data_IF_921300831844
#
_entry.id   IF_921300831844
#
_cell.length_a   1.000
_cell.length_b   1.000
_cell.length_c   1.000
_cell.angle_alpha   90.00
_cell.angle_beta   90.00
_cell.angle_gamma   90.00
#
_symmetry.space_group_name_H-M   'P 1'
#
loop_
_entity.id
_entity.type
_entity.pdbx_description
1 polymer ?
#
# COMPACT_ATOMS: atom_id res chain seq x y z
N UNK A 1 51.93 51.19 -41.59
CA UNK A 1 53.30 50.86 -41.25
C UNK A 1 53.25 49.59 -40.29
N UNK A 2 53.98 48.10 -41.14
CA UNK A 2 55.11 48.04 -40.73
C UNK A 2 55.39 47.44 -39.51
N UNK A 3 56.05 46.47 -38.84
CA UNK A 3 56.10 45.68 -39.33
C UNK A 3 55.90 43.61 -38.89
N UNK A 4 56.50 42.65 -39.32
CA UNK A 4 56.66 41.47 -38.89
C UNK A 4 57.65 41.43 -37.98
N UNK A 5 57.96 41.04 -36.90
CA UNK A 5 59.08 40.12 -36.39
C UNK A 5 58.51 38.30 -35.61
N UNK A 6 59.11 37.22 -36.61
CA UNK A 6 58.99 36.06 -35.97
C UNK A 6 60.25 35.65 -34.98
N UNK A 7 60.29 34.70 -33.73
CA UNK A 7 61.21 34.50 -33.21
C UNK A 7 60.77 33.20 -32.97
N UNK A 8 61.25 31.85 -33.12
CA UNK A 8 61.35 30.67 -33.32
C UNK A 8 62.18 29.53 -31.91
N UNK A 9 61.74 28.37 -31.46
CA UNK A 9 62.51 27.59 -30.33
C UNK A 9 62.63 28.24 -28.87
N UNK A 10 62.11 27.33 -28.28
CA UNK A 10 62.98 26.49 -27.55
C UNK A 10 61.52 25.23 -26.86
N UNK A 11 61.97 24.03 -27.19
CA UNK A 11 61.23 22.89 -26.59
C UNK A 11 61.81 22.70 -25.05
N UNK A 12 60.98 22.92 -24.11
CA UNK A 12 61.56 22.17 -22.61
C UNK A 12 60.17 21.01 -22.55
N UNK A 13 60.53 19.89 -22.28
CA UNK A 13 59.47 19.58 -22.15
C UNK A 13 59.49 18.75 -20.69
N UNK A 14 57.87 19.31 -20.23
CA UNK A 14 56.94 19.05 -19.05
C UNK A 14 56.59 18.02 -19.55
N UNK A 15 56.36 16.70 -18.97
CA UNK A 15 55.20 15.41 -18.78
C UNK A 15 54.09 15.59 -18.09
N UNK A 16 53.35 16.48 -18.82
CA UNK A 16 51.67 15.92 -18.16
C UNK A 16 51.01 14.60 -18.58
N UNK A 17 51.42 13.99 -17.52
CA UNK A 17 50.37 13.01 -17.50
C UNK A 17 48.92 12.72 -17.91
N UNK A 18 48.43 12.98 -19.17
CA UNK A 18 47.15 12.82 -19.20
C UNK A 18 46.03 12.30 -18.35
N UNK A 19 45.71 12.78 -17.27
CA UNK A 19 44.61 12.37 -16.70
C UNK A 19 43.81 12.30 -17.58
N UNK A 20 42.75 10.94 -17.93
CA UNK A 20 41.66 11.08 -18.71
C UNK A 20 40.73 11.10 -17.76
N UNK A 21 40.02 11.94 -17.51
CA UNK A 21 38.63 12.43 -17.21
C UNK A 21 37.84 12.01 -18.12
N UNK A 22 37.60 10.77 -17.56
CA UNK A 22 36.43 10.27 -17.91
C UNK A 22 35.17 11.14 -17.52
N UNK A 23 34.76 11.51 -18.59
CA UNK A 23 33.05 12.70 -18.31
C UNK A 23 32.19 11.73 -17.97
N UNK A 24 31.83 11.46 -17.07
CA UNK A 24 30.86 10.65 -16.68
C UNK A 24 29.42 11.45 -17.25
N UNK A 25 29.12 10.39 -18.33
CA UNK A 25 28.34 11.48 -19.08
C UNK A 25 26.96 10.78 -18.16
N UNK A 26 25.60 11.27 -18.56
CA UNK A 26 24.48 11.05 -17.57
C UNK A 26 24.00 9.49 -17.71
N UNK A 27 23.74 9.25 -16.38
CA UNK A 27 23.96 7.87 -16.39
C UNK A 27 23.05 7.09 -16.98
N UNK A 28 23.39 6.33 -17.96
CA UNK A 28 22.36 5.68 -18.86
C UNK A 28 21.93 4.69 -17.89
N UNK A 29 20.31 5.05 -18.01
CA UNK A 29 19.23 4.02 -17.72
C UNK A 29 19.92 2.76 -17.77
N UNK A 30 20.22 2.15 -16.54
CA UNK A 30 20.78 0.52 -16.87
C UNK A 30 19.73 -0.08 -16.46
N UNK A 31 19.64 -0.86 -17.44
CA UNK A 31 18.13 -1.73 -17.79
C UNK A 31 17.76 -2.23 -16.46
N UNK A 32 16.34 -1.84 -16.13
CA UNK A 32 15.74 -1.71 -14.55
C UNK A 32 16.04 -3.64 -14.17
N UNK A 33 17.04 -3.56 -13.37
CA UNK A 33 17.68 -4.63 -13.00
C UNK A 33 16.65 -5.56 -12.10
N UNK A 34 16.13 -5.25 -11.41
CA UNK A 34 15.01 -5.45 -10.73
C UNK A 34 13.84 -6.23 -11.65
N UNK A 35 13.15 -5.28 -12.24
CA UNK A 35 12.23 -5.88 -13.17
C UNK A 35 12.42 -7.01 -14.21
N UNK A 36 13.67 -6.92 -14.86
CA UNK A 36 14.69 -8.41 -15.24
C UNK A 36 14.67 -9.27 -14.88
N UNK A 37 15.29 -9.40 -13.66
CA UNK A 37 15.45 -10.13 -12.63
C UNK A 37 13.89 -11.29 -12.05
N UNK A 38 13.58 -10.29 -12.31
CA UNK A 38 11.52 -10.90 -11.61
C UNK A 38 11.27 -11.69 -13.22
N UNK A 39 11.39 -11.61 -14.02
CA UNK A 39 10.86 -11.81 -15.57
C UNK A 39 11.50 -13.01 -15.75
N UNK A 40 12.99 -13.24 -15.23
CA UNK A 40 13.85 -14.35 -16.26
C UNK A 40 13.40 -15.35 -14.84
N UNK A 41 13.36 -15.06 -13.52
CA UNK A 41 13.36 -15.55 -12.42
C UNK A 41 11.97 -16.17 -12.41
N UNK A 42 10.52 -15.71 -13.30
CA UNK A 42 9.38 -16.21 -13.46
C UNK A 42 9.25 -16.93 -14.42
N UNK A 43 10.35 -16.97 -15.08
CA UNK A 43 10.39 -17.88 -16.79
C UNK A 43 10.91 -18.81 -16.52
N UNK A 44 11.42 -18.65 -15.80
CA UNK A 44 12.87 -20.08 -15.08
C UNK A 44 11.49 -21.24 -14.30
N UNK A 45 10.81 -20.05 -13.33
CA UNK A 45 10.12 -21.24 -12.19
C UNK A 45 9.12 -22.12 -13.14
N UNK A 46 8.02 -20.67 -14.20
CA UNK A 46 7.21 -21.40 -14.59
C UNK A 46 7.54 -23.10 -15.61
N UNK A 47 8.76 -22.40 -16.25
CA UNK A 47 9.33 -23.70 -17.27
C UNK A 47 9.78 -25.08 -16.40
N UNK A 48 10.44 -24.72 -15.65
CA UNK A 48 10.98 -25.99 -14.55
C UNK A 48 10.79 -26.13 -13.16
N UNK A 49 9.72 -25.63 -12.62
CA UNK A 49 8.95 -25.65 -11.35
C UNK A 49 8.25 -27.13 -11.47
N UNK A 50 8.86 -28.44 -11.08
CA UNK A 50 7.86 -29.13 -10.47
C UNK A 50 8.08 -30.37 -9.83
N UNK A 51 7.88 -30.89 -8.78
CA UNK A 51 8.20 -32.09 -8.06
C UNK A 51 7.50 -32.90 -8.43
N UNK A 52 8.54 -34.06 -8.85
CA UNK A 52 7.92 -35.77 -9.24
C UNK A 52 6.65 -35.80 -8.23
N UNK A 53 6.11 -36.56 -9.27
CA UNK A 53 4.48 -36.95 -8.91
C UNK A 53 3.33 -36.02 -8.53
N UNK A 54 3.84 -34.52 -8.10
CA UNK A 54 2.91 -33.12 -8.00
C UNK A 54 2.37 -32.23 -9.20
N UNK A 55 1.25 -31.86 -8.66
CA UNK A 55 0.69 -31.20 -9.61
C UNK A 55 1.98 -29.58 -9.94
N UNK A 56 2.26 -29.20 -10.78
CA UNK A 56 3.13 -28.40 -11.79
C UNK A 56 2.33 -27.06 -11.49
N UNK A 57 2.75 -25.68 -11.09
CA UNK A 57 2.48 -24.34 -10.86
C UNK A 57 1.63 -23.90 -12.85
N UNK A 58 0.40 -23.98 -12.34
CA UNK A 58 -0.52 -23.21 -13.33
C UNK A 58 -0.15 -21.44 -13.72
N UNK A 59 -0.06 -20.99 -12.27
CA UNK A 59 0.17 -19.23 -12.13
C UNK A 59 1.23 -19.54 -11.62
N UNK A 60 2.15 -18.01 -11.74
CA UNK A 60 3.12 -17.85 -10.60
C UNK A 60 2.89 -16.15 -10.88
N UNK A 61 2.77 -15.44 -9.63
CA UNK A 61 3.29 -13.96 -9.92
C UNK A 61 4.56 -13.46 -8.73
N UNK A 62 4.90 -12.33 -8.77
CA UNK A 62 5.18 -11.57 -8.26
C UNK A 62 5.24 -10.09 -8.20
N UNK A 63 5.34 -9.46 -7.08
CA UNK A 63 4.70 -8.40 -6.45
C UNK A 63 5.95 -7.68 -5.53
N UNK A 64 7.01 -6.73 -6.45
CA UNK A 64 7.83 -6.53 -5.55
C UNK A 64 7.73 -4.80 -5.15
N UNK A 65 7.70 -3.99 -4.13
CA UNK A 65 7.51 -3.02 -3.57
C UNK A 65 9.06 -2.38 -2.97
N UNK A 66 9.84 -1.43 -4.22
CA UNK A 66 11.01 -0.92 -3.95
C UNK A 66 10.47 0.01 -3.13
N UNK A 67 10.80 0.69 -1.68
CA UNK A 67 10.37 1.50 -0.87
C UNK A 67 11.73 2.02 -0.12
N UNK A 68 11.60 3.64 -1.02
CA UNK A 68 12.73 4.08 0.46
C UNK A 68 12.14 5.39 1.50
N UNK A 69 11.99 5.71 2.21
CA UNK A 69 11.10 6.78 3.09
C UNK A 69 12.33 7.57 4.03
N UNK A 70 12.10 8.29 4.23
CA UNK A 70 13.06 8.94 5.43
C UNK A 70 11.79 9.50 6.53
N UNK A 71 11.92 9.03 7.82
CA UNK A 71 10.81 8.98 9.15
C UNK A 71 11.29 10.11 9.95
N UNK A 72 10.95 10.84 10.04
CA UNK A 72 11.12 11.75 11.88
C UNK A 72 9.60 11.39 12.92
N UNK A 73 10.53 11.20 13.60
CA UNK A 73 9.58 11.31 15.23
C UNK A 73 10.34 13.20 15.90
N UNK A 74 9.58 13.89 16.32
CA UNK A 74 10.01 14.70 16.79
C UNK A 74 8.81 15.11 18.14
N UNK A 75 9.20 15.20 19.74
CA UNK A 75 8.57 15.92 20.35
C UNK A 75 9.23 17.25 21.05
N UNK A 76 8.15 17.99 21.40
CA UNK A 76 8.13 19.35 22.26
C UNK A 76 9.49 20.38 22.18
N UNK A 77 9.17 20.54 20.55
CA UNK A 77 10.89 21.24 20.26
C UNK A 77 11.90 20.60 19.97
N UNK A 78 11.94 19.08 20.32
CA UNK A 78 13.22 18.35 19.89
C UNK A 78 13.19 17.53 18.68
N UNK A 79 14.00 16.95 18.44
CA UNK A 79 13.93 15.24 17.16
C UNK A 79 14.49 14.22 18.13
N UNK A 80 13.52 13.55 18.34
CA UNK A 80 13.90 12.22 19.20
C UNK A 80 14.20 11.42 17.97
N UNK A 81 13.92 11.18 16.84
CA UNK A 81 14.33 10.21 15.99
C UNK A 81 14.45 10.48 14.54
N UNK A 82 15.51 10.66 13.86
CA UNK A 82 15.41 10.43 12.37
C UNK A 82 16.07 9.37 11.76
N UNK A 83 15.21 8.75 10.86
CA UNK A 83 15.52 7.09 9.93
C UNK A 83 15.89 7.30 8.99
N UNK A 84 16.42 7.07 7.68
CA UNK A 84 16.23 7.00 6.31
C UNK A 84 16.72 5.45 5.75
N UNK A 85 15.23 4.48 5.47
CA UNK A 85 14.84 3.62 5.36
C UNK A 85 14.79 2.81 3.96
N UNK A 86 15.21 2.07 3.34
CA UNK A 86 15.23 1.22 2.51
C UNK A 86 14.78 -0.01 2.46
N UNK A 87 13.23 -0.76 1.62
CA UNK A 87 13.04 -2.11 1.87
C UNK A 87 12.33 -2.50 0.66
N UNK A 88 12.46 -3.83 0.32
CA UNK A 88 11.98 -4.72 -0.64
C UNK A 88 10.96 -5.39 -0.23
N UNK A 89 10.08 -5.62 0.06
CA UNK A 89 9.40 -6.47 0.22
C UNK A 89 8.73 -7.26 -1.18
N UNK A 90 8.71 -7.89 -1.37
CA UNK A 90 8.06 -9.31 -1.95
C UNK A 90 7.22 -10.25 -1.35
N UNK A 91 6.23 -10.26 -2.58
CA UNK A 91 4.77 -10.91 -2.50
C UNK A 91 5.08 -12.13 -3.45
N UNK A 92 5.29 -13.57 -3.34
CA UNK A 92 5.21 -14.46 -4.34
C UNK A 92 4.51 -15.33 -4.29
N UNK A 93 3.12 -15.33 -5.25
CA UNK A 93 2.41 -16.67 -4.66
C UNK A 93 2.21 -17.61 -6.56
N UNK A 94 2.29 -18.22 -5.81
CA UNK A 94 2.01 -19.76 -6.72
C UNK A 94 0.89 -20.56 -6.59
N UNK A 95 0.07 -20.67 -7.98
CA UNK A 95 -0.94 -21.87 -7.86
C UNK A 95 -0.19 -22.96 -8.34
N UNK A 96 -1.09 -23.78 -7.85
CA UNK A 96 -1.40 -25.08 -8.45
C UNK A 96 -2.94 -25.97 -8.27
N UNK A 97 -2.76 -26.98 -9.38
CA UNK A 97 -4.16 -27.07 -9.58
C UNK A 97 -4.28 -26.57 -11.19
N UNK A 98 -5.32 -25.94 -11.05
CA UNK A 98 -6.34 -25.18 -11.94
C UNK A 98 -7.26 -24.40 -11.57
N UNK A 99 -7.95 -23.34 -13.04
CA UNK A 99 -8.11 -22.39 -12.44
C UNK A 99 -9.75 -22.65 -11.76
N UNK A 100 -10.18 -23.97 -12.10
CA UNK A 100 -11.79 -24.44 -11.48
C UNK A 100 -11.22 -24.68 -10.10
N UNK A 101 -10.08 -25.36 -9.48
CA UNK A 101 -9.90 -25.84 -7.86
C UNK A 101 -7.98 -25.56 -8.07
N UNK A 102 -7.42 -25.07 -7.04
CA UNK A 102 -6.77 -24.60 -6.65
C UNK A 102 -6.56 -24.29 -5.24
N UNK A 103 -5.05 -23.85 -4.53
CA UNK A 103 -4.94 -23.92 -3.52
C UNK A 103 -4.83 -22.64 -2.10
N UNK A 104 -5.79 -21.64 -3.64
CA UNK A 104 -6.57 -20.84 -2.33
C UNK A 104 -7.82 -20.55 -2.43
N UNK A 105 -8.38 -20.13 -1.43
CA UNK A 105 -10.40 -19.89 -1.09
C UNK A 105 -10.26 -20.65 0.07
N UNK A 106 -9.05 -21.19 0.64
CA UNK A 106 -9.14 -22.18 1.74
C UNK A 106 -7.92 -21.84 2.66
N UNK A 107 -8.08 -22.05 3.94
CA UNK A 107 -7.81 -21.49 5.58
C UNK A 107 -7.58 -22.66 6.03
N UNK A 108 -6.45 -23.47 6.26
CA UNK A 108 -6.33 -24.50 7.65
C UNK A 108 -5.62 -23.56 8.77
N UNK A 109 -6.22 -24.32 9.92
CA UNK A 109 -5.31 -23.86 11.49
C UNK A 109 -4.16 -24.02 11.02
N UNK A 110 -3.14 -24.75 10.39
CA UNK A 110 -1.89 -25.32 10.02
C UNK A 110 -1.19 -24.04 9.22
N UNK A 111 -1.81 -23.90 8.56
CA UNK A 111 -1.79 -22.83 7.44
C UNK A 111 -1.57 -21.30 8.36
N UNK A 112 -2.68 -20.97 9.53
CA UNK A 112 -3.03 -20.16 9.87
C UNK A 112 -1.42 -19.98 11.26
N UNK A 113 -1.25 -21.11 11.66
CA UNK A 113 0.02 -20.79 12.80
C UNK A 113 1.24 -21.06 12.18
N UNK A 114 1.39 -21.06 10.59
CA UNK A 114 3.06 -20.69 10.05
C UNK A 114 3.02 -19.02 10.05
N UNK A 115 3.76 -18.58 10.88
CA UNK A 115 4.02 -17.43 10.68
C UNK A 115 5.36 -17.06 9.29
N UNK A 116 6.06 -17.81 9.24
CA UNK A 116 6.92 -17.80 8.32
C UNK A 116 5.98 -17.03 7.11
N UNK A 117 5.05 -17.30 6.55
CA UNK A 117 4.42 -17.21 5.35
C UNK A 117 3.16 -16.17 5.83
N UNK A 118 3.19 -15.67 6.75
CA UNK A 118 1.90 -14.34 6.72
C UNK A 118 3.50 -12.63 6.33
N UNK A 119 4.28 -13.16 6.37
CA UNK A 119 5.11 -11.96 5.87
C UNK A 119 5.68 -11.38 4.33
N UNK A 120 5.85 -10.66 3.79
CA UNK A 120 6.66 -10.72 2.53
C UNK A 120 7.86 -10.92 2.97
N UNK A 121 8.50 -11.35 1.40
CA UNK A 121 10.39 -11.80 1.97
C UNK A 121 10.78 -10.61 1.64
N UNK A 122 11.95 -10.08 2.85
CA UNK A 122 12.64 -8.96 2.45
C UNK A 122 13.50 -9.42 0.65
N UNK A 123 14.05 -8.63 0.17
CA UNK A 123 14.36 -8.87 -1.01
C UNK A 123 16.03 -7.61 -0.72
N UNK A 124 16.93 -8.15 -1.32
CA UNK A 124 18.22 -7.67 -1.27
C UNK A 124 18.09 -6.14 -1.99
N UNK A 125 18.76 -5.17 -1.80
CA UNK A 125 18.05 -3.47 -2.04
C UNK A 125 19.02 -3.25 -3.18
N UNK A 126 20.42 -3.81 -3.24
CA UNK A 126 21.31 -3.68 -3.54
C UNK A 126 20.66 -4.16 -5.54
N UNK A 127 20.82 -3.41 -6.61
CA UNK A 127 20.40 -3.73 -7.65
C UNK A 127 21.81 -4.67 -7.99
N UNK A 128 21.78 -5.92 -7.61
CA UNK A 128 22.34 -7.10 -7.87
C UNK A 128 21.29 -8.30 -8.68
N UNK A 129 21.56 -8.27 -10.14
CA UNK A 129 20.89 -9.31 -10.22
C UNK A 129 20.63 -10.65 -10.22
N UNK A 130 22.05 -10.87 -9.49
CA UNK A 130 22.10 -12.71 -9.27
C UNK A 130 21.47 -13.01 -7.94
N UNK A 131 21.48 -11.91 -6.59
CA UNK A 131 21.36 -11.96 -5.94
C UNK A 131 19.61 -11.85 -5.57
N UNK A 132 18.96 -10.82 -6.22
CA UNK A 132 17.59 -10.86 -6.41
C UNK A 132 16.92 -12.14 -7.03
N UNK A 133 17.87 -12.75 -8.01
CA UNK A 133 16.83 -13.52 -8.42
C UNK A 133 17.24 -14.99 -7.70
N UNK A 134 18.16 -15.18 -6.93
CA UNK A 134 18.20 -16.01 -5.96
C UNK A 134 17.05 -16.14 -4.96
N UNK A 135 16.78 -14.81 -4.26
CA UNK A 135 15.98 -14.51 -3.08
C UNK A 135 14.33 -14.96 -3.58
N UNK A 136 13.87 -14.76 -5.03
CA UNK A 136 12.91 -14.64 -5.68
C UNK A 136 12.53 -16.48 -5.75
N UNK A 137 13.80 -17.20 -5.98
CA UNK A 137 13.86 -18.67 -6.67
C UNK A 137 13.23 -19.14 -5.49
N UNK A 138 14.25 -18.47 -3.93
CA UNK A 138 14.12 -19.24 -2.66
C UNK A 138 13.12 -18.95 -2.19
N UNK A 139 12.02 -17.78 -2.07
CA UNK A 139 11.11 -17.66 -2.08
C UNK A 139 9.62 -18.35 -2.94
N UNK A 140 10.04 -18.61 -4.19
CA UNK A 140 8.92 -19.36 -5.30
C UNK A 140 8.89 -20.77 -4.53
N UNK A 141 10.01 -21.23 -3.93
CA UNK A 141 10.19 -22.89 -4.20
C UNK A 141 9.13 -22.52 -2.62
N UNK A 142 9.44 -22.16 -1.87
CA UNK A 142 8.18 -21.66 -0.24
C UNK A 142 7.42 -21.97 -0.81
N UNK A 143 7.07 -20.64 -1.92
CA UNK A 143 5.33 -20.82 -2.51
C UNK A 143 4.82 -21.77 -2.94
N UNK A 144 5.89 -22.60 -3.61
CA UNK A 144 5.47 -23.85 -4.21
C UNK A 144 4.87 -24.53 -3.47
N UNK A 145 5.65 -25.25 -2.60
CA UNK A 145 5.63 -26.31 -1.75
C UNK A 145 4.38 -25.90 -0.50
N UNK A 146 4.16 -24.47 -0.14
CA UNK A 146 3.12 -24.40 0.68
C UNK A 146 1.70 -24.39 -0.51
N UNK A 147 1.27 -23.94 -1.84
CA UNK A 147 0.88 -23.94 -2.18
C UNK A 147 0.23 -25.80 -3.02
N UNK A 148 1.07 -26.40 -3.04
CA UNK A 148 0.92 -28.04 -2.63
C UNK A 148 0.30 -28.57 -1.39
N UNK A 149 0.80 -28.26 -0.43
CA UNK A 149 0.50 -28.83 0.80
C UNK A 149 -1.47 -28.25 1.27
N UNK A 150 -1.53 -26.94 0.65
CA UNK A 150 -3.05 -26.53 1.10
C UNK A 150 -3.59 -26.96 -0.50
N UNK A 151 -3.35 -27.11 -1.46
CA UNK A 151 -4.36 -27.52 -2.50
C UNK A 151 -4.42 -29.18 -1.76
N UNK A 152 -3.56 -29.79 -1.43
CA UNK A 152 -3.86 -31.51 -1.03
C UNK A 152 -4.92 -31.26 0.02
N UNK A 153 -5.12 -30.29 1.38
CA UNK A 153 -5.28 -29.98 2.19
C UNK A 153 -7.52 -29.53 2.18
N UNK A 154 -7.37 -28.85 0.91
CA UNK A 154 -8.47 -28.57 0.15
C UNK A 154 -9.31 -29.68 -0.49
N UNK A 155 -8.80 -30.08 -1.35
CA UNK A 155 -8.57 -31.49 -2.14
C UNK A 155 -9.70 -32.75 -0.57
N UNK A 156 -8.53 -32.70 0.27
CA UNK A 156 -9.17 -33.73 1.35
C UNK A 156 -10.51 -33.24 1.92
N UNK A 157 -10.44 -31.06 2.33
CA UNK A 157 -12.08 -31.52 2.76
C UNK A 157 -13.02 -31.29 1.92
N UNK A 158 -12.80 -31.04 0.93
CA UNK A 158 -14.02 -31.29 -0.32
C UNK A 158 -14.91 -32.35 -0.82
N UNK A 159 -13.50 -33.46 -0.17
CA UNK A 159 -14.34 -35.14 -0.29
C UNK A 159 -15.15 -35.26 0.60
N UNK A 160 -15.27 -34.12 1.86
CA UNK A 160 -16.43 -34.67 3.09
C UNK A 160 -17.51 -34.15 3.65
N UNK A 161 -17.97 -33.21 1.95
CA UNK A 161 -18.60 -31.87 2.08
C UNK A 161 -19.77 -32.32 1.20
N UNK A 162 -20.78 -32.33 1.38
CA UNK A 162 -22.01 -31.77 0.24
C UNK A 162 -21.39 -30.53 -0.94
N UNK A 163 -21.94 -31.14 -2.50
CA UNK A 163 -21.37 -29.73 -2.88
C UNK A 163 -22.24 -28.70 -2.80
N UNK A 164 -21.75 -27.22 -2.67
CA UNK A 164 -22.68 -26.08 -3.27
C UNK A 164 -22.58 -25.97 -4.47
N UNK A 165 -22.60 -24.75 -5.20
CA UNK A 165 -22.34 -24.58 -6.48
C UNK A 165 -20.52 -23.81 -6.73
N UNK A 166 -20.31 -24.60 -7.62
CA UNK A 166 -19.21 -24.92 -7.92
C UNK A 166 -18.77 -23.08 -8.68
N UNK A 167 -17.94 -22.55 -8.27
CA UNK A 167 -17.45 -21.10 -9.22
C UNK A 167 -15.73 -21.73 -9.02
N UNK A 168 -15.07 -21.16 -9.99
CA UNK A 168 -13.93 -21.36 -10.31
C UNK A 168 -13.48 -20.66 -9.44
N UNK A 169 -11.91 -20.75 -8.92
CA UNK A 169 -11.09 -20.46 -7.73
C UNK A 169 -10.17 -19.54 -8.42
N UNK A 170 -9.90 -19.05 -9.79
CA UNK A 170 -8.71 -18.29 -10.15
C UNK A 170 -9.86 -17.92 -11.59
N UNK A 171 -9.92 -16.32 -12.26
CA UNK A 171 -10.29 -15.61 -13.18
C UNK A 171 -9.21 -15.67 -14.25
N UNK A 172 -9.01 -15.73 -15.39
CA UNK A 172 -8.14 -15.29 -16.79
C UNK A 172 -8.70 -13.86 -17.14
N UNK A 173 -7.08 -12.96 -16.93
CA UNK A 173 -7.61 -11.72 -17.79
C UNK A 173 -6.57 -11.57 -19.18
N UNK A 174 -7.00 -10.71 -19.76
CA UNK A 174 -6.03 -10.35 -20.44
C UNK A 174 -4.60 -9.71 -20.06
N UNK A 175 -3.02 -9.82 -20.37
CA UNK A 175 -2.24 -9.53 -19.59
C UNK A 175 -1.99 -8.00 -20.37
N UNK A 176 -1.55 -7.19 -19.86
CA UNK A 176 -1.53 -5.81 -19.78
C UNK A 176 0.33 -5.51 -19.37
N UNK A 177 1.44 -5.14 -20.02
CA UNK A 177 2.40 -4.06 -19.97
C UNK A 177 2.17 -2.57 -19.38
N UNK A 178 2.37 -2.47 -18.68
CA UNK A 178 2.35 -0.71 -18.33
C UNK A 178 3.73 -0.14 -17.60
N UNK A 179 4.69 0.42 -18.01
CA UNK A 179 5.90 0.66 -17.38
C UNK A 179 6.26 2.11 -17.16
N UNK A 180 5.91 2.67 -16.16
CA UNK A 180 5.64 3.89 -15.92
C UNK A 180 7.00 4.24 -15.44
N UNK A 181 7.64 5.44 -15.60
CA UNK A 181 8.94 6.08 -15.45
C UNK A 181 8.87 5.66 -13.29
N UNK A 182 10.66 5.32 -13.04
CA UNK A 182 10.49 5.32 -11.62
C UNK A 182 10.54 6.87 -11.02
N UNK A 183 10.00 6.35 -10.12
CA UNK A 183 10.08 8.07 -9.17
C UNK A 183 11.47 7.50 -8.36
N UNK A 184 12.22 8.77 -8.22
CA UNK A 184 13.84 8.74 -7.59
C UNK A 184 13.21 9.42 -5.74
N UNK A 185 14.00 8.54 -4.93
CA UNK A 185 13.44 9.36 -3.66
C UNK A 185 14.55 10.58 -3.70
N UNK A 186 13.56 11.90 -3.44
CA UNK A 186 14.46 12.75 -3.00
C UNK A 186 13.72 14.04 -1.94
N UNK A 187 14.57 14.29 -1.03
CA UNK A 187 13.88 14.99 -0.05
C UNK A 187 15.10 15.98 0.85
N UNK A 188 14.72 17.26 0.95
CA UNK A 188 15.45 17.95 1.87
C UNK A 188 15.86 17.20 3.60
N UNK A 189 16.00 16.34 3.98
CA UNK A 189 16.41 15.61 5.30
C UNK A 189 16.37 16.58 6.38
N UNK A 190 17.61 18.19 6.15
CA UNK A 190 17.61 19.36 7.14
C UNK A 190 16.36 19.77 7.05
N UNK A 191 15.93 20.39 6.01
CA UNK A 191 14.62 21.16 6.06
C UNK A 191 13.34 20.20 6.93
N UNK A 192 13.64 19.05 6.33
CA UNK A 192 12.31 18.20 7.02
C UNK A 192 12.28 18.38 8.73
N UNK A 193 13.35 17.76 9.33
CA UNK A 193 13.74 17.75 10.49
C UNK A 193 13.76 19.08 11.19
N UNK A 194 13.79 20.03 10.84
CA UNK A 194 13.75 21.42 11.28
C UNK A 194 12.29 21.81 11.08
N UNK A 195 11.13 21.66 10.22
CA UNK A 195 10.06 21.50 10.23
C UNK A 195 9.44 20.67 11.25
N UNK A 196 9.75 19.55 11.27
CA UNK A 196 9.03 18.70 12.49
C UNK A 196 9.50 19.47 14.19
N UNK A 197 10.81 19.88 14.10
CA UNK A 197 11.26 20.27 15.51
C UNK A 197 10.22 21.51 15.90
N UNK A 198 10.00 22.14 14.32
CA UNK A 198 9.44 24.06 15.11
C UNK A 198 7.59 23.28 15.41
N UNK A 199 7.47 22.34 14.61
CA UNK A 199 5.78 21.83 14.14
C UNK A 199 5.44 21.51 16.43
N UNK A 200 6.90 20.70 16.61
CA UNK A 200 6.86 20.07 17.69
C UNK A 200 6.34 20.80 18.93
N UNK A 201 7.22 22.20 18.74
CA UNK A 201 7.74 23.02 20.02
C UNK A 201 6.50 23.94 20.10
N UNK A 202 5.36 23.92 19.38
CA UNK A 202 3.85 24.42 19.60
C UNK A 202 3.56 23.76 20.93
N UNK A 203 3.98 22.08 21.37
CA UNK A 203 2.87 22.14 22.30
C UNK A 203 3.57 22.30 23.59
N UNK A 204 4.39 22.97 23.41
CA UNK A 204 4.90 23.49 24.64
C UNK A 204 4.32 24.62 25.26
N UNK A 205 3.51 25.49 24.12
CA UNK A 205 2.58 26.64 24.71
C UNK A 205 1.14 26.13 25.73
N UNK A 206 1.19 24.92 25.96
CA UNK A 206 -0.34 23.78 26.52
C UNK A 206 0.22 22.70 27.87
N UNK A 207 0.48 23.72 28.79
CA UNK A 207 1.00 22.94 29.62
C UNK A 207 0.43 21.38 30.48
N UNK A 208 -0.89 21.25 30.11
CA UNK A 208 -1.81 20.49 30.56
C UNK A 208 -1.47 19.21 29.56
N UNK A 209 -0.66 19.25 27.99
CA UNK A 209 -0.20 18.22 27.54
C UNK A 209 1.08 17.47 28.05
N UNK A 210 1.09 16.53 28.32
CA UNK A 210 2.27 15.66 29.22
C UNK A 210 3.00 14.90 27.83
N UNK A 211 2.16 14.31 26.96
CA UNK A 211 2.92 13.43 25.98
C UNK A 211 2.36 14.02 24.13
N UNK A 212 3.53 14.61 23.89
CA UNK A 212 3.19 14.80 22.71
C UNK A 212 4.19 14.21 21.29
N UNK A 213 3.80 13.84 20.18
CA UNK A 213 4.29 13.72 19.24
C UNK A 213 3.88 13.98 17.69
N UNK A 214 5.03 14.83 16.73
CA UNK A 214 5.21 14.89 15.64
C UNK A 214 5.57 13.86 15.02
N UNK A 215 4.83 12.80 13.66
CA UNK A 215 5.28 12.27 12.52
C UNK A 215 5.55 12.65 11.88
N UNK A 216 6.36 12.46 11.24
CA UNK A 216 6.22 12.79 9.48
C UNK A 216 7.19 11.77 8.36
N UNK A 217 6.74 11.71 7.98
CA UNK A 217 7.02 10.09 6.91
C UNK A 217 6.73 10.91 5.62
N UNK A 218 8.19 10.58 4.78
CA UNK A 218 8.15 11.06 3.35
C UNK A 218 8.58 9.57 2.65
N UNK A 219 7.76 8.92 1.81
CA UNK A 219 7.95 7.79 1.54
C UNK A 219 7.55 7.52 -0.38
N UNK A 220 8.84 7.32 -0.66
CA UNK A 220 8.62 6.96 -2.31
C UNK A 220 8.78 5.42 -2.55
N UNK A 221 7.85 5.11 -3.45
CA UNK A 221 7.70 3.63 -3.69
C UNK A 221 7.65 3.41 -5.38
N UNK A 222 8.20 2.54 -6.06
CA UNK A 222 8.16 1.61 -7.17
C UNK A 222 7.39 0.29 -6.80
N UNK A 223 6.46 0.22 -7.32
CA UNK A 223 5.60 -1.08 -7.37
C UNK A 223 6.12 -1.80 -8.93
N UNK A 224 6.17 -2.74 -8.42
CA UNK A 224 7.00 -3.93 -10.03
C UNK A 224 5.46 -5.24 -9.49
N UNK A 225 5.27 -5.64 -10.55
CA UNK A 225 4.28 -6.95 -10.67
C UNK A 225 4.57 -7.73 -12.19
N UNK A 226 4.85 -8.79 -12.03
CA UNK A 226 5.10 -9.42 -13.22
C UNK A 226 4.22 -10.93 -12.46
N UNK A 227 3.78 -11.65 -14.00
CA UNK A 227 2.62 -12.80 -13.81
C UNK A 227 3.44 -13.46 -15.23
N UNK A 228 2.92 -14.77 -14.67
CA UNK A 228 3.53 -16.37 -15.78
C UNK A 228 2.18 -16.32 -16.85
N UNK A 229 1.28 -15.15 -16.81
CA UNK A 229 -0.23 -14.87 -17.97
C UNK A 229 0.82 -13.78 -18.76
N UNK A 230 2.00 -12.99 -18.09
CA UNK A 230 2.85 -12.22 -19.39
C UNK A 230 2.02 -10.66 -18.93
N UNK A 231 1.95 -10.41 -17.88
CA UNK A 231 1.76 -8.98 -17.16
C UNK A 231 2.87 -8.71 -16.31
N UNK A 232 3.26 -7.62 -16.87
CA UNK A 232 4.59 -6.54 -16.81
C UNK A 232 4.26 -5.01 -16.25
N UNK A 233 4.55 -4.84 -14.81
CA UNK A 233 3.65 -3.91 -14.45
C UNK A 233 4.77 -2.65 -13.88
N UNK A 234 5.01 -1.57 -14.23
CA UNK A 234 5.58 -0.95 -13.07
C UNK A 234 5.34 0.60 -12.66
N UNK A 235 4.50 0.69 -11.81
CA UNK A 235 3.80 1.69 -11.18
C UNK A 235 4.68 2.65 -10.22
N UNK A 236 5.04 4.35 -10.64
CA UNK A 236 5.56 4.47 -8.78
C UNK A 236 4.22 5.17 -7.95
N UNK A 237 4.67 4.89 -7.13
CA UNK A 237 4.08 5.32 -6.10
C UNK A 237 4.81 6.53 -4.40
N UNK A 238 3.85 7.89 -4.49
CA UNK A 238 4.51 8.73 -3.30
C UNK A 238 3.52 9.38 -2.19
N UNK A 239 4.14 8.98 -0.44
CA UNK A 239 3.32 9.44 0.01
C UNK A 239 4.12 10.78 1.08
N UNK A 240 3.67 11.30 1.53
CA UNK A 240 3.98 12.26 2.41
C UNK A 240 3.03 12.09 3.50
N UNK A 241 3.22 12.06 4.92
CA UNK A 241 1.81 11.92 5.83
C UNK A 241 2.56 12.85 6.97
N UNK A 242 2.11 13.79 7.59
CA UNK A 242 1.99 14.22 9.16
C UNK A 242 1.40 14.01 10.06
N UNK A 243 1.51 13.35 11.03
CA UNK A 243 0.88 13.20 12.11
C UNK A 243 0.77 13.77 13.40
N UNK A 244 0.46 14.50 13.92
CA UNK A 244 0.65 15.61 14.96
C UNK A 244 -0.42 14.43 16.14
N UNK A 245 0.14 14.21 17.44
CA UNK A 245 -0.68 13.62 18.55
C UNK A 245 -0.29 14.35 19.84
N UNK A 246 -1.32 14.32 20.92
CA UNK A 246 -0.95 14.82 21.79
C UNK A 246 -2.27 14.07 23.25
N UNK A 247 -1.43 14.43 24.48
CA UNK A 247 -2.57 13.39 25.44
C UNK A 247 -2.37 14.53 26.42
N UNK A 248 -3.50 14.32 27.32
CA UNK A 248 -3.68 14.79 28.64
C UNK A 248 -4.74 13.76 29.53
N UNK A 249 -4.82 13.96 30.56
CA UNK A 249 -5.54 13.74 31.31
C UNK A 249 -6.34 14.77 32.27
N UNK A 250 -7.70 14.48 32.50
CA UNK A 250 -9.02 15.54 33.16
C UNK A 250 -8.77 15.03 34.70
N UNK A 251 -9.60 16.15 35.33
CA UNK A 251 -9.29 16.02 36.77
C UNK A 251 -9.69 14.41 37.49
N UNK A 252 -10.57 13.56 36.86
CA UNK A 252 -11.20 12.54 37.42
C UNK A 252 -10.23 11.40 37.17
N UNK A 253 -9.27 11.89 36.28
CA UNK A 253 -7.87 10.70 35.88
C UNK A 253 -8.15 9.92 34.42
N UNK A 254 -9.50 10.52 33.80
CA UNK A 254 -9.58 9.96 32.11
C UNK A 254 -8.44 10.50 31.90
N UNK A 255 -7.86 9.21 30.57
CA UNK A 255 -6.83 9.89 29.84
C UNK A 255 -7.54 10.59 29.01
N UNK A 256 -7.18 11.44 28.51
CA UNK A 256 -7.72 12.12 27.02
C UNK A 256 -6.54 12.52 25.96
N UNK A 257 -6.48 11.73 24.68
CA UNK A 257 -6.21 12.26 23.67
C UNK A 257 -6.49 12.73 22.44
N UNK A 258 -5.89 13.27 21.38
CA UNK A 258 -6.40 13.88 20.01
C UNK A 258 -5.29 13.85 19.21
N UNK A 259 -5.14 13.81 17.82
CA UNK A 259 -4.52 13.69 16.70
C UNK A 259 -5.16 15.06 15.78
N UNK A 260 -4.43 15.49 14.77
CA UNK A 260 -4.40 16.14 13.60
C UNK A 260 -3.60 15.17 12.88
N UNK A 261 -3.84 14.86 11.50
CA UNK A 261 -3.40 14.15 10.21
C UNK A 261 -3.21 14.97 9.13
N UNK A 262 -2.05 15.05 8.35
CA UNK A 262 -2.10 15.24 7.13
C UNK A 262 -1.71 14.71 6.02
N UNK A 263 -1.84 14.65 4.67
CA UNK A 263 -1.65 13.60 3.65
C UNK A 263 -1.14 13.85 2.31
N UNK A 264 -0.44 13.45 1.71
CA UNK A 264 0.03 14.60 0.29
C UNK A 264 0.71 13.66 -0.48
N UNK A 265 0.60 13.87 -1.84
CA UNK A 265 1.38 12.85 -2.65
C UNK A 265 3.07 13.33 -3.06
N UNK A 266 3.46 14.61 -2.26
CA UNK A 266 4.76 15.01 -2.63
C UNK A 266 4.40 16.21 -0.98
N UNK A 267 6.02 16.83 -0.70
CA UNK A 267 5.98 17.51 0.12
C UNK A 267 5.71 18.93 -0.34
N UNK A 268 5.57 19.33 -1.97
CA UNK A 268 5.24 20.23 -2.40
C UNK A 268 3.91 20.80 -2.35
N UNK A 269 3.04 19.37 -2.03
CA UNK A 269 1.60 19.25 -2.14
C UNK A 269 0.80 19.04 -0.62
N UNK A 270 2.24 19.08 0.46
CA UNK A 270 1.58 18.71 1.68
C UNK A 270 1.50 20.35 2.13
N UNK A 271 -0.17 20.52 3.24
CA UNK A 271 -0.71 21.44 3.68
C UNK A 271 0.43 22.27 4.20
N UNK A 272 0.91 23.55 3.70
CA UNK A 272 1.52 24.79 4.47
C UNK A 272 1.61 24.88 5.94
N UNK A 273 3.38 25.27 6.26
CA UNK A 273 3.77 25.02 7.59
C UNK A 273 2.61 25.77 8.50
N UNK A 274 1.87 27.01 8.08
CA UNK A 274 0.94 27.82 8.94
C UNK A 274 -0.26 27.14 8.90
N UNK A 275 -0.61 26.44 8.16
CA UNK A 275 -2.07 25.70 8.08
C UNK A 275 -1.93 24.19 9.36
N UNK A 276 -0.63 23.79 9.19
CA UNK A 276 -0.43 22.71 9.91
C UNK A 276 -0.24 22.79 11.78
N UNK A 277 0.47 24.09 11.77
CA UNK A 277 0.82 24.90 12.84
C UNK A 277 -0.90 25.33 13.76
N UNK A 278 -1.40 26.45 12.72
CA UNK A 278 -2.87 26.58 13.15
C UNK A 278 -3.67 25.30 13.71
N UNK A 279 -3.78 23.98 12.85
CA UNK A 279 -4.37 22.84 13.20
C UNK A 279 -4.02 22.26 14.40
N UNK A 280 -2.72 21.86 14.73
CA UNK A 280 -1.68 21.66 15.93
C UNK A 280 -2.37 22.66 17.05
N UNK A 281 -2.46 23.69 17.44
CA UNK A 281 -2.96 24.94 18.24
C UNK A 281 -4.44 24.56 18.61
N UNK A 282 -5.54 24.41 17.81
CA UNK A 282 -6.90 23.90 17.31
C UNK A 282 -6.65 22.63 18.18
N UNK A 283 -5.99 21.82 17.96
CA UNK A 283 -5.94 20.16 18.74
C UNK A 283 -5.33 20.63 20.08
N UNK A 284 -4.44 21.11 20.17
CA UNK A 284 -3.96 21.55 21.83
C UNK A 284 -4.91 21.98 22.87
N UNK A 285 -5.64 22.83 21.92
CA UNK A 285 -6.75 23.75 23.16
C UNK A 285 -7.77 22.85 22.80
N UNK A 286 -8.33 21.83 22.06
CA UNK A 286 -9.53 21.26 22.18
C UNK A 286 -9.32 20.15 23.35
N UNK A 287 -8.22 19.75 23.50
CA UNK A 287 -7.66 18.74 24.52
C UNK A 287 -7.63 19.52 25.87
N UNK A 288 -7.27 20.67 25.98
CA UNK A 288 -6.88 21.75 27.20
C UNK A 288 -8.77 21.86 27.42
N UNK A 289 -9.62 21.86 26.63
CA UNK A 289 -11.12 22.40 26.72
C UNK A 289 -11.91 21.32 27.69
N UNK A 290 -11.71 19.87 26.64
CA UNK A 290 -11.83 18.77 27.06
C UNK A 290 -11.57 18.36 28.76
N UNK A 291 -10.82 18.60 29.13
CA UNK A 291 -9.85 18.40 30.15
C UNK A 291 -11.17 19.20 31.87
N UNK A 292 -11.45 20.21 30.97
CA UNK A 292 -12.31 20.74 32.06
C UNK A 292 -14.46 20.67 31.46
N UNK A 293 -14.55 19.77 30.72
CA UNK A 293 -15.87 19.41 29.77
C UNK A 293 -16.76 18.21 30.93
N UNK A 294 -17.74 18.68 31.43
CA UNK A 294 -18.73 17.65 31.72
C UNK A 294 -18.63 16.32 31.14
N UNK A 295 -18.45 14.73 31.91
CA UNK A 295 -18.74 13.96 31.03
C UNK A 295 -20.67 13.55 30.80
N UNK A 296 -20.65 13.74 29.14
CA UNK A 296 -21.71 13.49 28.83
C UNK A 296 -22.80 12.32 29.25
N UNK A 297 -23.70 12.30 30.12
CA UNK A 297 -24.34 11.44 30.30
C UNK A 297 -24.85 10.15 29.74
N UNK A 298 -25.70 9.05 29.53
CA UNK A 298 -26.04 8.83 28.64
C UNK A 298 -27.23 9.40 27.61
N UNK A 299 -26.65 9.77 26.42
CA UNK A 299 -27.34 10.50 25.69
C UNK A 299 -28.22 8.96 24.34
N UNK A 300 -29.57 9.32 24.36
CA UNK A 300 -30.22 9.11 23.11
C UNK A 300 -30.76 9.96 22.27
N UNK A 301 -30.62 10.69 21.26
CA UNK A 301 -31.03 11.35 20.67
C UNK A 301 -30.37 11.50 18.74
N UNK A 302 -30.63 12.37 18.59
CA UNK A 302 -30.26 13.14 17.08
C UNK A 302 -28.51 13.64 16.97
N UNK A 303 -28.11 12.91 16.46
CA UNK A 303 -26.43 13.28 15.95
C UNK A 303 -26.14 13.94 15.51
N UNK A 304 -25.46 15.14 15.13
CA UNK A 304 -25.44 15.83 14.12
C UNK A 304 -24.04 15.91 13.63
N UNK A 305 -23.30 14.63 12.63
CA UNK A 305 -22.02 14.80 12.22
C UNK A 305 -21.45 15.69 11.62
N UNK A 306 -20.35 16.53 11.21
CA UNK A 306 -20.21 17.33 10.87
C UNK A 306 -18.44 17.12 9.95
N UNK A 307 -18.33 17.83 8.65
CA UNK A 307 -17.46 18.24 8.39
C UNK A 307 -16.02 16.38 8.44
N UNK A 308 -15.28 16.49 8.59
CA UNK A 308 -14.54 15.30 8.56
C UNK A 308 -14.80 13.95 9.43
N UNK A 309 -15.80 13.90 10.35
CA UNK A 309 -16.55 13.25 10.96
C UNK A 309 -17.67 12.63 10.22
N UNK A 310 -18.36 13.16 9.49
CA UNK A 310 -19.38 12.51 8.39
C UNK A 310 -18.60 11.66 7.97
N UNK A 311 -17.68 11.98 6.86
CA UNK A 311 -17.04 11.40 5.97
C UNK A 311 -16.31 10.07 6.81
N UNK A 312 -15.83 10.08 7.79
CA UNK A 312 -15.27 8.83 8.62
C UNK A 312 -16.42 7.64 9.14
N UNK A 313 -17.43 8.49 9.66
CA UNK A 313 -18.44 7.36 10.20
C UNK A 313 -18.91 6.20 8.92
N UNK A 314 -19.24 7.19 7.42
CA UNK A 314 -19.50 6.01 6.52
C UNK A 314 -17.89 5.03 6.44
N UNK A 315 -16.89 5.90 5.87
CA UNK A 315 -15.80 5.07 5.69
C UNK A 315 -15.91 4.03 6.99
N UNK A 316 -15.78 3.72 7.96
CA UNK A 316 -15.70 3.13 8.57
C UNK A 316 -17.28 2.00 8.76
N UNK A 317 -18.39 2.74 8.80
CA UNK A 317 -19.25 1.73 8.73
C UNK A 317 -19.62 1.09 7.25
N UNK A 318 -19.79 1.61 6.26
CA UNK A 318 -19.94 1.26 5.54
C UNK A 318 -18.67 0.43 4.11
N UNK A 319 -17.28 1.22 4.52
CA UNK A 319 -16.40 0.59 3.60
C UNK A 319 -16.19 -0.73 4.01
N UNK A 320 -16.20 -1.47 4.75
CA UNK A 320 -15.95 -2.76 5.60
C UNK A 320 -16.92 -3.96 4.96
N UNK A 321 -18.15 -3.31 4.62
CA UNK A 321 -19.32 -3.78 4.01
C UNK A 321 -19.62 -3.74 2.70
N UNK A 322 -19.00 -3.41 2.09
CA UNK A 322 -19.04 -3.21 0.54
C UNK A 322 -17.49 -4.58 -0.26
N UNK A 323 -17.27 -4.89 0.83
CA UNK A 323 -16.62 -5.96 0.40
C UNK A 323 -17.04 -7.41 -0.54
N UNK A 324 -17.30 -7.77 -1.71
CA UNK A 324 -17.84 -8.50 -2.10
C UNK A 324 -16.30 -9.90 -2.14
N UNK A 325 -15.91 -10.23 -1.68
CA UNK A 325 -14.69 -11.29 -1.32
C UNK A 325 -15.75 -12.32 -0.62
N UNK A 326 -15.59 -13.39 -1.07
CA UNK A 326 -16.06 -15.00 -0.42
C UNK A 326 -15.60 -14.96 0.93
N UNK A 327 -15.67 -15.45 2.05
CA UNK A 327 -15.47 -15.94 3.13
C UNK A 327 -14.24 -17.41 2.46
N UNK A 328 -12.98 -17.55 2.60
CA UNK A 328 -12.47 -18.94 2.44
C UNK A 328 -12.83 -20.16 3.19
N UNK A 329 -12.61 -20.87 2.64
CA UNK A 329 -13.26 -22.29 3.23
C UNK A 329 -12.47 -22.69 4.73
N UNK A 330 -13.03 -22.78 5.75
CA UNK A 330 -11.91 -22.95 7.10
C UNK A 330 -12.18 -24.90 7.42
N UNK A 331 -11.11 -25.09 7.65
CA UNK A 331 -11.39 -26.63 8.22
C UNK A 331 -12.16 -26.57 9.38
N UNK A 332 -11.89 -25.60 10.48
CA UNK A 332 -12.52 -25.69 11.81
C UNK A 332 -13.77 -24.46 11.68
N UNK A 333 -14.91 -25.16 12.00
CA UNK A 333 -16.15 -24.47 12.14
C UNK A 333 -15.89 -23.24 13.44
N UNK A 334 -15.15 -23.06 14.37
CA UNK A 334 -15.01 -21.96 15.00
C UNK A 334 -14.09 -20.93 14.20
N UNK A 335 -13.44 -21.42 13.25
CA UNK A 335 -12.32 -20.26 12.75
C UNK A 335 -13.59 -19.09 11.57
N UNK A 336 -14.57 -20.18 10.79
CA UNK A 336 -15.64 -19.75 10.02
C UNK A 336 -16.33 -18.42 11.06
N UNK A 337 -16.49 -18.81 12.08
CA UNK A 337 -17.45 -17.89 12.58
C UNK A 337 -16.41 -16.66 13.22
N UNK A 338 -15.52 -16.51 13.44
CA UNK A 338 -14.25 -15.30 13.55
C UNK A 338 -14.07 -14.75 12.22
N UNK A 339 -14.26 -15.25 11.46
CA UNK A 339 -13.91 -14.70 9.67
C UNK A 339 -14.05 -13.71 9.28
N UNK A 340 -15.81 -12.98 9.92
CA UNK A 340 -17.04 -11.90 9.67
C UNK A 340 -16.67 -12.74 7.95
N UNK A 341 -18.31 -11.54 7.84
CA UNK A 341 -18.83 -11.72 6.91
C UNK A 341 -19.54 -10.27 6.19
N UNK A 342 -18.92 -9.34 5.28
CA UNK A 342 -19.68 -8.50 4.68
C UNK A 342 -20.61 -8.36 4.68
N UNK A 343 -22.02 -8.00 5.60
CA UNK A 343 -23.45 -7.86 5.84
C UNK A 343 -23.96 -7.42 4.50
N UNK A 344 -23.78 -7.07 3.79
CA UNK A 344 -23.78 -6.41 1.86
C UNK A 344 -23.62 -7.17 1.11
N UNK A 345 -23.15 -8.57 1.47
CA UNK A 345 -22.43 -9.28 0.29
C UNK A 345 -23.73 -9.83 -0.62
N UNK A 346 -24.76 -10.36 0.32
CA UNK A 346 -26.29 -11.14 -0.55
C UNK A 346 -27.38 -9.76 -0.87
N UNK A 347 -26.76 -8.25 -0.18
CA UNK A 347 -27.66 -7.08 -0.61
C UNK A 347 -27.79 -6.57 -1.65
N UNK A 348 -27.37 -7.17 -3.06
CA UNK A 348 -27.13 -6.71 -4.19
C UNK A 348 -28.45 -6.33 -4.91
N UNK A 349 -28.75 -5.46 -5.16
CA UNK A 349 -29.60 -4.70 -5.87
C UNK A 349 -31.20 -4.28 -5.12
N UNK A 350 -30.80 -4.60 -3.73
CA UNK A 350 -31.39 -3.91 -2.33
C UNK A 350 -31.19 -2.85 -2.21
N UNK A 351 -32.38 -1.89 -1.01
CA UNK A 351 -32.09 -0.65 -0.58
C UNK A 351 -31.30 -0.82 0.58
N UNK A 352 -30.24 -0.34 0.99
CA UNK A 352 -29.55 -0.12 2.05
C UNK A 352 -28.87 1.04 2.67
N UNK A 353 -29.35 2.31 1.95
CA UNK A 353 -28.64 3.13 2.73
C UNK A 353 -29.93 4.48 2.14
N UNK A 354 -30.56 5.49 2.79
CA UNK A 354 -31.46 6.63 2.72
C UNK A 354 -31.33 7.01 0.80
N UNK A 355 -32.48 7.16 0.22
CA UNK A 355 -32.61 7.44 -1.29
C UNK A 355 -31.75 8.41 -1.42
N UNK A 356 -31.73 9.62 -0.48
CA UNK A 356 -30.91 10.61 -1.28
C UNK A 356 -29.14 10.28 -0.97
N UNK A 357 -28.62 9.11 -0.76
CA UNK A 357 -27.33 8.53 -0.59
C UNK A 357 -26.94 8.06 -1.72
N UNK A 358 -25.89 8.22 -2.32
CA UNK A 358 -24.87 7.31 -3.24
C UNK A 358 -23.41 7.21 -3.35
N UNK A 359 -23.03 6.11 -3.42
CA UNK A 359 -21.64 5.81 -3.08
C UNK A 359 -20.79 4.99 -4.14
N UNK A 360 -19.42 5.99 -4.14
CA UNK A 360 -18.33 5.95 -6.14
C UNK A 360 -17.36 5.34 -4.75
N UNK A 361 -16.78 4.38 -5.79
CA UNK A 361 -15.71 3.81 -5.36
C UNK A 361 -14.67 4.56 -7.01
N UNK A 362 -13.52 5.55 -6.86
CA UNK A 362 -13.16 5.98 -7.79
C UNK A 362 -11.54 5.93 -7.62
N UNK A 363 -11.01 5.32 -7.98
CA UNK A 363 -9.43 5.14 -7.64
C UNK A 363 -8.48 6.48 -8.94
N UNK A 364 -9.29 6.63 -9.87
CA UNK A 364 -8.86 7.59 -10.83
C UNK A 364 -8.67 8.59 -10.28
N UNK A 365 -10.10 9.35 -9.51
CA UNK A 365 -9.94 10.52 -8.53
C UNK A 365 -8.23 11.58 -8.22
N UNK A 366 -7.90 12.12 -8.62
CA UNK A 366 -6.56 12.73 -8.52
C UNK A 366 -6.96 13.80 -7.19
N UNK A 367 -8.04 14.72 -7.50
CA UNK A 367 -8.35 15.74 -6.56
C UNK A 367 -9.91 15.57 -6.33
N UNK A 368 -10.47 15.98 -4.92
CA UNK A 368 -11.66 16.36 -4.61
C UNK A 368 -11.87 17.92 -3.95
N UNK A 369 -12.97 18.29 -3.69
CA UNK A 369 -12.54 20.12 -3.64
C UNK A 369 -11.65 21.11 -3.71
N UNK A 370 -10.84 20.62 -4.30
CA UNK A 370 -8.72 21.41 -4.11
C UNK A 370 -7.82 20.64 -3.77
N UNK A 371 -8.27 19.37 -2.95
CA UNK A 371 -7.56 19.10 -1.82
C UNK A 371 -7.13 17.53 -3.21
N UNK A 372 -5.83 17.38 -2.98
CA UNK A 372 -5.30 16.02 -3.46
C UNK A 372 -5.47 14.74 -2.90
N UNK A 373 -5.96 13.86 -3.76
CA UNK A 373 -6.33 12.75 -2.93
C UNK A 373 -5.62 11.67 -3.26
N UNK A 374 -4.99 10.96 -1.63
CA UNK A 374 -4.34 9.96 -2.04
C UNK A 374 -4.26 8.48 -2.23
N UNK A 375 -5.85 8.58 -2.50
CA UNK A 375 -6.18 6.88 -3.04
C UNK A 375 -5.72 6.18 -4.28
N UNK A 376 -5.26 7.43 -5.17
CA UNK A 376 -5.53 7.59 -7.05
C UNK A 376 -4.65 6.35 -7.06
N UNK A 377 -4.77 5.66 -8.32
CA UNK A 377 -3.99 4.71 -9.08
C UNK A 377 -4.13 4.12 -10.22
N UNK A 378 -3.65 3.90 -10.92
CA UNK A 378 -4.19 3.79 -13.06
C UNK A 378 -4.28 2.03 -12.94
N UNK A 379 -3.46 1.20 -12.13
CA UNK A 379 -3.50 0.23 -12.00
C UNK A 379 -3.23 -0.47 -10.26
N UNK A 380 -4.17 -1.59 -10.22
CA UNK A 380 -4.10 -2.09 -9.31
C UNK A 380 -3.16 -3.16 -8.44
N UNK A 381 -2.70 -3.14 -7.67
CA UNK A 381 -1.39 -4.77 -7.20
C UNK A 381 -2.07 -6.02 -7.58
N UNK A 382 -3.41 -5.88 -8.40
CA UNK A 382 -3.10 -7.77 -9.13
C UNK A 382 -2.96 -7.09 -10.72
N UNK A 383 -2.54 -5.82 -10.93
CA UNK A 383 -2.14 -5.59 -12.45
C UNK A 383 -3.61 -5.19 -13.66
N UNK A 384 -5.05 -4.82 -12.72
CA UNK A 384 -6.09 -4.63 -13.37
C UNK A 384 -6.40 -3.02 -13.54
N UNK A 385 -7.03 -2.43 -14.71
CA UNK A 385 -7.02 -1.23 -14.92
C UNK A 385 -7.76 -0.63 -13.88
N UNK A 386 -7.54 0.67 -12.88
CA UNK A 386 -8.51 1.14 -12.20
C UNK A 386 -9.64 2.01 -13.29
N UNK A 387 -10.74 1.99 -12.68
CA UNK A 387 -12.29 2.57 -13.13
C UNK A 387 -13.01 2.81 -12.11
N UNK A 388 -13.42 3.65 -12.08
CA UNK A 388 -15.32 4.68 -11.37
C UNK A 388 -16.17 3.00 -11.38
N UNK A 389 -16.60 2.75 -10.14
CA UNK A 389 -17.53 1.96 -9.85
C UNK A 389 -18.61 2.21 -9.08
N UNK A 390 -19.87 2.53 -9.32
CA UNK A 390 -21.28 3.00 -8.82
C UNK A 390 -21.18 1.59 -7.63
N UNK A 391 -21.19 2.09 -6.58
CA UNK A 391 -21.18 0.90 -5.22
C UNK A 391 -22.59 1.43 -4.97
N UNK A 392 -23.82 2.00 -4.86
CA UNK A 392 -24.64 2.48 -4.10
C UNK A 392 -25.52 3.79 -4.90
N UNK A 393 -26.70 3.51 -5.63
CA UNK A 393 -27.63 4.84 -6.49
C UNK A 393 -28.43 4.76 -5.60
N UNK A 394 -29.02 6.04 -5.68
CA UNK A 394 -30.06 6.15 -4.42
C UNK A 394 -30.76 5.21 -3.31
N UNK A 395 -29.44 4.89 -2.66
CA UNK A 395 -29.65 4.19 -1.74
C UNK A 395 -29.50 2.55 -1.89
N UNK A 396 -29.47 2.57 -3.47
CA UNK A 396 -29.68 0.77 -3.28
C UNK A 396 -28.46 0.35 -4.22
N UNK A 397 -27.57 -0.82 -3.07
CA UNK A 397 -26.60 -1.69 -3.53
C UNK A 397 -26.55 -2.01 -4.93
N UNK A 398 -25.78 -1.41 -5.63
CA UNK A 398 -25.70 -1.85 -7.24
C UNK A 398 -24.49 -2.99 -7.54
N UNK A 399 -23.21 -2.79 -6.94
CA UNK A 399 -22.10 -3.54 -6.99
C UNK A 399 -21.40 -3.90 -5.67
N UNK A 400 -20.48 -4.47 -5.14
CA UNK A 400 -19.15 -4.83 -4.07
C UNK A 400 -17.73 -4.58 -5.42
N UNK A 401 -16.54 -4.54 -4.15
CA UNK A 401 -15.50 -4.25 -4.40
C UNK A 401 -14.74 -5.39 -4.53
N UNK A 402 -14.17 -5.95 -5.54
CA UNK A 402 -13.36 -7.74 -4.93
C UNK A 402 -12.01 -7.98 -5.46
N UNK A 403 -11.45 -8.84 -5.17
CA UNK A 403 -10.12 -9.46 -5.54
C UNK A 403 -9.89 -9.93 -6.64
N UNK A 404 -9.34 -10.17 -7.49
CA UNK A 404 -9.14 -10.75 -8.96
C UNK A 404 -9.41 -12.59 -8.66
N UNK A 405 -9.44 -13.22 -7.19
CA UNK A 405 -9.27 -14.41 -6.83
C UNK A 405 -10.27 -15.18 -6.57
N UNK A 406 -11.38 -13.82 -6.98
CA UNK A 406 -12.59 -14.78 -6.16
C UNK A 406 -13.79 -14.44 -7.14
N UNK A 407 -13.71 -14.47 -8.54
CA UNK A 407 -14.93 -13.97 -9.47
C UNK A 407 -15.93 -15.17 -9.33
N UNK A 408 -16.35 -15.18 -10.14
CA UNK A 408 -17.60 -16.20 -10.66
C UNK A 408 -17.87 -15.46 -11.49
N UNK A 409 -17.56 -16.14 -12.82
CA UNK A 409 -18.67 -15.90 -14.07
C UNK A 409 -19.97 -15.82 -14.20
N UNK A 410 -20.61 -14.54 -13.65
CA UNK A 410 -22.10 -13.91 -14.23
C UNK A 410 -21.75 -12.96 -15.49
N UNK A 411 -22.09 -12.97 -16.27
CA UNK A 411 -21.78 -12.28 -17.80
C UNK A 411 -22.58 -11.06 -17.02
N UNK A 412 -21.59 -10.08 -17.65
CA UNK A 412 -22.03 -9.04 -17.48
C UNK A 412 -21.11 -7.82 -15.98
N UNK A 413 -21.09 -8.40 -15.15
CA UNK A 413 -20.48 -7.64 -13.73
C UNK A 413 -19.72 -8.11 -13.06
N UNK A 414 -18.55 -7.29 -13.83
CA UNK A 414 -17.40 -7.40 -13.27
C UNK A 414 -17.32 -6.23 -12.22
N UNK A 415 -17.46 -5.81 -10.87
CA UNK A 415 -17.27 -5.04 -10.19
C UNK A 415 -16.02 -4.48 -9.69
N UNK A 416 -15.69 -3.05 -9.40
CA UNK A 416 -14.29 -2.63 -9.04
C UNK A 416 -13.13 -3.85 -8.63
N UNK A 417 -12.25 -3.86 -9.04
CA UNK A 417 -11.30 -4.72 -8.69
C UNK A 417 -10.02 -4.05 -7.27
N UNK A 418 -9.82 -4.08 -6.29
CA UNK A 418 -9.25 -4.24 -5.47
C UNK A 418 -8.63 -4.83 -3.82
N UNK A 419 -7.36 -5.31 -4.15
CA UNK A 419 -7.05 -6.09 -3.18
C UNK A 419 -6.61 -4.97 -1.93
N UNK A 420 -7.56 -4.76 -0.77
CA UNK A 420 -7.59 -4.00 0.36
C UNK A 420 -6.58 -4.95 1.23
N UNK A 421 -4.98 -4.52 0.69
CA UNK A 421 -4.06 -4.92 1.87
C UNK A 421 -3.88 -3.47 2.98
N UNK A 422 -4.44 -3.50 4.13
CA UNK A 422 -4.93 -2.64 5.00
C UNK A 422 -4.95 -1.72 5.32
N UNK A 423 -5.72 -1.31 5.82
CA UNK A 423 -6.20 0.13 6.56
C UNK A 423 -6.57 1.39 6.20
N UNK A 424 -8.19 1.48 5.40
CA UNK A 424 -8.40 2.70 4.36
C UNK A 424 -7.72 3.75 5.72
N UNK A 425 -7.05 4.16 4.71
CA UNK A 425 -6.40 5.50 5.47
C UNK A 425 -7.03 6.53 4.99
N UNK A 426 -7.76 7.08 5.60
CA UNK A 426 -8.50 8.20 5.63
C UNK A 426 -7.95 9.38 6.04
N UNK A 427 -6.87 10.06 5.21
CA UNK A 427 -5.77 11.12 5.42
C UNK A 427 -7.17 12.17 4.28
N UNK A 428 -6.60 13.26 5.41
CA UNK A 428 -7.26 14.41 5.15
C UNK A 428 -6.89 14.77 3.72
#
# INVERSE_FOLDING_TARGET
>A
MRFRIGLICLFLSGAAAAGSVHARGPLQQNDDVLLKAMRDELARSAAQLKLESLDKPYYIEYAVTDSESFDIDASFGAVVRASHDRSRPARVTVRAGGYDLDNTGFVSMRAMMNFERRFPRELVTEDDYSTIRRDLWLATDTSYKAALEQLAQKRAFKKTKIEGEQIPDFSREEPRTSIASRRIFQCDQAKLKDLARRLSAILREYPVVYESGIRLSVRTTNKYFVNSEGAVIREPASLVTLNARASTQAADGMRLKNFVSFAAPSIDELAPEAEIASAIRRMAQDLTDLTAAPVLEKYTGPVLLIGQASSEMFAQALGPQLSGDRPPLFDQPQMAAMAGQAELADRLNLRVLPTFLNALDDPTARTFDKQALIGAYNVDDEGIAARPAPLIEHGVLKTLVRRHDQIARRPGNHGPRRRIDGVLHVGR
#
